data_IF_045294028873
#
_entry.id   IF_045294028873
#
_cell.length_a   1.000
_cell.length_b   1.000
_cell.length_c   1.000
_cell.angle_alpha   90.00
_cell.angle_beta   90.00
_cell.angle_gamma   90.00
#
_symmetry.space_group_name_H-M   'P 1'
#
loop_
_entity.id
_entity.type
_entity.pdbx_description
1 polymer ?
#
# COMPACT_ATOMS: atom_id res chain seq x y z
N UNK A 1 -45.52 -1.01 -1.02
CA UNK A 1 -44.64 0.19 -1.31
C UNK A 1 -43.03 -0.06 -0.59
N UNK A 2 -42.04 -1.06 -1.20
CA UNK A 2 -41.06 -1.04 -0.76
C UNK A 2 -40.24 -0.21 -0.91
N UNK A 3 -39.93 0.49 -0.43
CA UNK A 3 -39.00 2.29 -0.53
C UNK A 3 -37.84 1.59 -0.82
N UNK A 4 -37.19 1.50 -1.74
CA UNK A 4 -35.70 0.73 -1.60
C UNK A 4 -35.40 2.29 -0.65
N UNK A 5 -34.55 0.93 0.61
CA UNK A 5 -33.37 2.20 1.40
C UNK A 5 -32.08 1.52 0.37
N UNK A 6 -31.85 2.91 -0.15
CA UNK A 6 -30.34 2.80 -0.54
C UNK A 6 -29.54 3.06 0.54
N UNK A 7 -28.80 1.23 0.91
CA UNK A 7 -27.76 0.88 1.58
C UNK A 7 -26.40 2.06 0.85
N UNK A 8 -26.14 3.27 0.82
CA UNK A 8 -25.05 3.76 0.63
C UNK A 8 -23.61 2.77 1.45
N UNK A 9 -22.76 2.77 0.95
CA UNK A 9 -21.69 2.60 1.73
C UNK A 9 -21.38 3.73 2.63
N UNK A 10 -21.37 2.76 4.29
CA UNK A 10 -21.33 4.11 5.30
C UNK A 10 -19.83 4.75 5.10
N UNK A 11 -18.36 4.02 4.75
CA UNK A 11 -17.34 4.54 4.70
C UNK A 11 -16.62 3.68 3.69
N UNK A 12 -16.84 4.81 2.69
CA UNK A 12 -16.01 4.10 0.90
C UNK A 12 -14.38 3.80 0.86
N UNK A 13 -13.43 4.01 2.45
CA UNK A 13 -12.42 3.22 2.22
C UNK A 13 -12.61 1.71 2.92
N UNK A 14 -13.63 1.30 2.86
CA UNK A 14 -13.60 -0.17 3.05
C UNK A 14 -13.91 -0.59 1.49
N UNK A 15 -14.44 0.04 0.42
CA UNK A 15 -14.60 -0.45 -1.08
C UNK A 15 -13.64 0.22 -2.03
N UNK A 16 -12.81 1.28 -1.81
CA UNK A 16 -12.40 2.04 -2.95
C UNK A 16 -11.21 1.61 -3.83
N UNK A 17 -10.36 0.59 -3.15
CA UNK A 17 -9.69 -0.39 -3.44
C UNK A 17 -9.78 -2.08 -4.04
N UNK A 18 -11.31 -1.82 -4.06
CA UNK A 18 -11.87 -2.74 -4.91
C UNK A 18 -12.24 -2.50 -6.52
N UNK A 19 -12.09 -1.15 -6.93
CA UNK A 19 -12.09 -1.08 -7.95
C UNK A 19 -11.16 -0.81 -9.19
N UNK A 20 -11.04 -2.08 -9.91
CA UNK A 20 -10.11 -2.19 -10.93
C UNK A 20 -9.70 -0.74 -11.76
N UNK A 21 -10.71 0.48 -12.07
CA UNK A 21 -9.74 1.78 -12.34
C UNK A 21 -8.16 2.01 -11.17
N UNK A 22 -8.64 2.11 -10.21
CA UNK A 22 -7.81 2.81 -8.96
C UNK A 22 -6.50 1.30 -8.76
N UNK A 23 -6.70 0.11 -9.10
CA UNK A 23 -5.44 -1.01 -9.56
C UNK A 23 -4.51 -0.42 -11.19
N UNK A 24 -5.36 -0.20 -11.74
CA UNK A 24 -4.93 0.73 -12.87
C UNK A 24 -4.15 1.91 -12.90
N UNK A 25 -4.85 3.06 -12.40
CA UNK A 25 -4.34 3.83 -11.97
C UNK A 25 -3.10 3.77 -10.72
N UNK A 26 -2.85 2.96 -9.68
CA UNK A 26 -1.57 2.59 -9.39
C UNK A 26 -0.63 2.27 -10.25
N UNK A 27 -0.83 0.93 -10.91
CA UNK A 27 0.32 0.50 -11.68
C UNK A 27 0.66 1.63 -12.68
N UNK A 28 0.18 2.78 -13.35
CA UNK A 28 0.12 3.84 -13.80
C UNK A 28 1.15 4.69 -13.45
N UNK A 29 0.82 5.14 -11.76
CA UNK A 29 1.51 5.84 -11.48
C UNK A 29 2.87 5.00 -10.96
N UNK A 30 2.93 4.22 -10.30
CA UNK A 30 4.69 3.44 -10.43
C UNK A 30 5.41 3.29 -11.75
N UNK A 31 4.85 2.96 -12.84
CA UNK A 31 5.42 2.92 -14.31
C UNK A 31 5.81 4.50 -14.48
N UNK A 32 5.07 5.23 -14.09
CA UNK A 32 5.77 6.83 -14.44
C UNK A 32 6.57 7.08 -13.36
N UNK A 33 6.41 6.71 -12.36
CA UNK A 33 7.96 7.22 -11.06
C UNK A 33 8.75 6.30 -11.48
N UNK A 34 8.73 5.10 -12.20
CA UNK A 34 9.89 4.54 -12.88
C UNK A 34 10.94 5.50 -13.95
N UNK A 35 10.07 5.36 -15.16
CA UNK A 35 10.33 6.37 -15.93
C UNK A 35 10.88 7.81 -15.92
N UNK A 36 10.31 8.84 -14.60
CA UNK A 36 11.03 9.71 -13.94
C UNK A 36 12.51 9.66 -13.52
N UNK A 37 12.35 8.58 -12.93
CA UNK A 37 13.66 8.30 -12.34
C UNK A 37 14.69 7.84 -13.39
N UNK A 38 14.37 6.94 -14.37
CA UNK A 38 14.92 6.93 -15.67
C UNK A 38 15.56 7.77 -16.16
N UNK A 39 14.69 8.65 -16.29
CA UNK A 39 15.17 11.05 -16.79
C UNK A 39 15.88 11.00 -16.34
N UNK A 40 16.84 10.63 -15.08
CA UNK A 40 17.75 11.68 -14.33
C UNK A 40 19.09 10.88 -14.77
N UNK A 41 19.64 11.75 -15.50
CA UNK A 41 21.01 11.64 -16.15
C UNK A 41 21.57 11.06 -15.00
N UNK A 42 22.26 10.93 -13.95
CA UNK A 42 23.43 10.62 -12.82
C UNK A 42 22.44 9.73 -12.20
N UNK A 43 21.68 9.10 -12.56
CA UNK A 43 21.18 7.88 -12.02
C UNK A 43 21.41 6.57 -12.90
N UNK A 44 22.31 5.51 -12.10
CA UNK A 44 22.57 4.31 -12.79
C UNK A 44 21.14 3.70 -13.10
N UNK A 45 20.83 2.36 -13.76
CA UNK A 45 19.93 1.95 -13.87
C UNK A 45 19.77 0.88 -12.27
N UNK A 46 20.72 0.24 -11.62
CA UNK A 46 20.60 -0.36 -10.62
C UNK A 46 19.99 0.84 -9.11
N UNK A 47 20.51 1.65 -9.33
CA UNK A 47 20.04 2.95 -8.93
C UNK A 47 18.61 3.11 -8.99
N UNK A 48 18.47 3.48 -10.20
CA UNK A 48 17.14 3.70 -10.38
C UNK A 48 15.54 2.49 -9.44
N UNK A 49 16.11 1.51 -9.91
CA UNK A 49 15.21 0.49 -9.95
C UNK A 49 15.61 0.14 -8.00
N UNK A 50 16.60 0.73 -7.00
CA UNK A 50 16.26 0.79 -5.86
C UNK A 50 15.67 1.72 -5.52
N UNK A 51 16.10 3.01 -5.90
CA UNK A 51 14.83 4.06 -5.52
C UNK A 51 13.41 3.87 -6.00
N UNK A 52 13.16 3.30 -7.36
CA UNK A 52 11.98 2.91 -7.25
C UNK A 52 11.03 1.86 -6.52
N UNK A 53 11.61 1.31 -5.73
CA UNK A 53 11.19 -0.02 -4.96
C UNK A 53 11.24 1.02 -3.65
N UNK A 54 12.06 1.92 -2.74
CA UNK A 54 12.00 2.19 -1.72
C UNK A 54 11.32 3.67 -1.79
N UNK A 55 10.78 4.28 -2.46
CA UNK A 55 10.04 5.45 -2.60
C UNK A 55 8.46 5.00 -2.94
N UNK A 56 8.33 3.73 -3.88
CA UNK A 56 6.88 3.09 -3.62
C UNK A 56 6.85 2.79 -2.19
N UNK A 57 7.74 1.41 -1.34
CA UNK A 57 7.02 1.13 -0.48
C UNK A 57 7.19 1.94 0.16
N UNK A 58 7.86 3.25 0.29
CA UNK A 58 7.41 4.33 1.47
C UNK A 58 6.44 5.18 1.19
N UNK A 59 5.86 5.41 0.31
CA UNK A 59 4.39 5.52 -0.03
C UNK A 59 3.29 4.95 0.49
N UNK A 60 3.54 3.34 0.30
CA UNK A 60 2.72 2.54 0.32
C UNK A 60 2.73 2.01 1.99
N UNK A 61 3.71 2.88 3.16
CA UNK A 61 3.61 2.66 4.41
C UNK A 61 2.74 3.75 4.98
N UNK A 62 2.90 5.16 4.06
CA UNK A 62 2.52 5.99 4.74
C UNK A 62 1.43 5.82 4.37
N UNK A 63 0.48 5.89 3.51
CA UNK A 63 -0.77 5.79 2.87
C UNK A 63 -1.45 4.76 3.98
N UNK A 64 -0.80 3.49 3.49
CA UNK A 64 -1.81 2.02 4.00
C UNK A 64 -1.34 1.96 5.61
N UNK A 65 -0.68 2.36 6.23
CA UNK A 65 0.17 1.81 7.19
C UNK A 65 -0.01 3.34 8.54
N UNK A 66 0.27 3.96 7.91
CA UNK A 66 0.53 5.49 9.08
C UNK A 66 -1.32 6.19 9.01
N UNK A 67 -1.27 6.56 7.63
CA UNK A 67 -2.91 7.23 7.76
C UNK A 67 -4.23 6.49 8.23
N UNK A 68 -4.72 7.62 9.54
CA UNK A 68 -5.69 6.69 9.65
C UNK A 68 -7.04 7.90 9.70
N UNK A 69 -8.37 7.07 10.47
CA UNK A 69 -9.38 7.92 9.93
C UNK A 69 -10.18 7.79 8.30
N UNK A 70 -11.12 8.63 8.00
CA UNK A 70 -11.77 9.05 6.84
C UNK A 70 -12.15 10.45 6.65
N UNK A 71 -11.71 11.00 5.62
CA UNK A 71 -12.29 11.79 4.71
C UNK A 71 -13.46 12.22 4.59
N UNK A 72 -14.16 11.34 5.09
CA UNK A 72 -15.39 11.40 4.66
C UNK A 72 -16.68 11.70 6.37
N UNK A 73 -17.23 12.34 6.38
CA UNK A 73 -18.27 12.75 7.36
C UNK A 73 -19.39 10.92 7.30
N UNK A 74 -18.94 10.30 8.20
CA UNK A 74 -19.54 8.68 8.09
C UNK A 74 -20.43 8.69 9.77
N UNK A 75 -21.85 8.21 9.42
CA UNK A 75 -22.51 7.65 10.52
C UNK A 75 -21.81 6.75 11.84
N UNK A 76 -20.72 6.54 11.52
CA UNK A 76 -19.76 5.22 11.94
C UNK A 76 -19.64 5.27 13.77
N UNK A 77 -19.83 6.82 14.30
CA UNK A 77 -19.84 7.26 15.40
C UNK A 77 -18.51 6.81 16.02
N UNK A 78 -17.18 7.22 14.70
CA UNK A 78 -15.16 7.30 14.97
C UNK A 78 -14.67 6.09 15.24
N UNK A 79 -15.60 4.76 14.50
CA UNK A 79 -15.22 3.47 14.72
C UNK A 79 -13.43 3.22 13.63
N UNK A 80 -14.23 4.41 12.87
CA UNK A 80 -12.58 3.91 11.62
C UNK A 80 -11.87 5.21 12.22
N UNK A 81 -11.92 5.86 13.01
CA UNK A 81 -10.90 7.32 13.59
C UNK A 81 -9.35 6.56 14.07
N UNK A 82 -9.58 5.60 14.71
CA UNK A 82 -7.97 4.82 15.12
C UNK A 82 -7.11 3.91 14.01
N UNK A 83 -8.34 3.59 13.00
CA UNK A 83 -7.68 2.75 12.02
C UNK A 83 -7.57 3.11 10.56
N UNK A 84 -6.10 2.68 10.52
CA UNK A 84 -5.35 2.82 8.87
C UNK A 84 -6.37 2.38 8.10
N UNK A 85 -5.87 2.79 6.44
CA UNK A 85 -6.42 2.46 5.83
C UNK A 85 -6.37 1.30 5.21
N UNK A 86 -5.49 0.42 5.59
CA UNK A 86 -5.35 -1.24 5.35
C UNK A 86 -6.11 -1.69 6.27
N UNK A 87 -6.53 -1.23 7.71
CA UNK A 87 -7.83 -2.07 8.46
C UNK A 87 -8.84 -2.00 8.37
N UNK A 88 -9.31 -0.48 7.46
CA UNK A 88 -10.59 -0.44 6.78
C UNK A 88 -10.58 -1.16 5.83
N UNK A 89 -10.05 -1.42 5.08
CA UNK A 89 -10.19 -2.13 3.89
C UNK A 89 -10.73 -3.38 3.82
N UNK A 90 -11.34 -3.90 2.96
CA UNK A 90 -12.64 -4.51 2.56
C UNK A 90 -13.14 -5.19 4.11
N UNK A 91 -13.85 -3.95 4.97
CA UNK A 91 -14.02 -4.12 6.43
C UNK A 91 -13.18 -5.29 7.47
N UNK A 92 -11.89 -5.52 6.97
CA UNK A 92 -10.96 -6.05 7.79
C UNK A 92 -10.75 -7.58 7.27
N UNK A 93 -11.74 -8.09 5.98
CA UNK A 93 -11.64 -9.44 5.99
C UNK A 93 -10.29 -9.49 4.95
N UNK A 94 -9.37 -10.69 5.36
CA UNK A 94 -8.46 -10.96 5.02
C UNK A 94 -8.10 -11.92 3.72
N UNK A 95 -7.06 -11.57 3.11
CA UNK A 95 -6.75 -12.12 2.05
C UNK A 95 -7.44 -12.21 0.81
N UNK A 96 -8.60 -10.86 0.59
CA UNK A 96 -8.99 -10.45 -0.52
C UNK A 96 -8.14 -10.05 -1.62
N UNK A 97 -9.19 -10.14 -2.63
CA UNK A 97 -8.50 -9.58 -4.37
C UNK A 97 -7.79 -8.50 -4.10
N UNK A 98 -8.37 -7.31 -3.38
CA UNK A 98 -7.67 -6.09 -2.98
C UNK A 98 -6.16 -6.17 -2.21
N UNK A 99 -6.23 -7.25 -1.31
CA UNK A 99 -5.69 -6.59 -0.10
C UNK A 99 -4.08 -7.68 -0.59
N UNK A 100 -4.37 -8.56 -1.56
CA UNK A 100 -3.63 -9.80 -2.31
C UNK A 100 -2.73 -8.29 -3.21
N UNK A 101 -3.20 -8.23 -4.10
CA UNK A 101 -2.81 -6.95 -4.96
C UNK A 101 -1.91 -6.32 -4.36
N UNK A 102 -2.42 -5.22 -3.14
CA UNK A 102 -1.24 -4.49 -2.55
C UNK A 102 -0.23 -5.13 -1.88
N UNK A 103 -0.57 -6.31 -1.99
CA UNK A 103 0.44 -7.42 -0.94
C UNK A 103 1.78 -7.98 -2.24
N UNK A 104 1.20 -8.29 -3.52
CA UNK A 104 1.85 -9.18 -4.14
C UNK A 104 2.68 -7.96 -5.08
N UNK A 105 2.13 -6.83 -5.33
CA UNK A 105 2.95 -5.41 -6.33
C UNK A 105 3.85 -5.29 -6.08
N UNK A 106 4.40 -5.00 -4.39
CA UNK A 106 5.60 -4.35 -3.99
C UNK A 106 6.91 -5.43 -4.12
N UNK A 107 6.22 -6.95 -3.78
CA UNK A 107 7.02 -8.35 -4.08
C UNK A 107 7.68 -8.17 -5.43
N UNK A 108 6.62 -8.42 -6.68
CA UNK A 108 6.51 -8.42 -7.91
C UNK A 108 7.98 -7.14 -8.17
N UNK A 109 8.08 -5.72 -7.88
CA UNK A 109 8.85 -4.82 -8.10
C UNK A 109 9.90 -4.78 -7.18
N UNK A 110 10.15 -5.51 -5.99
CA UNK A 110 11.73 -6.17 -5.37
C UNK A 110 12.24 -7.08 -6.54
N UNK A 111 11.66 -8.25 -6.56
CA UNK A 111 11.67 -8.98 -7.57
C UNK A 111 12.68 -8.28 -9.09
N UNK A 112 11.51 -7.78 -9.43
CA UNK A 112 12.49 -6.77 -10.91
C UNK A 112 13.66 -5.95 -10.05
N UNK A 113 13.69 -5.28 -9.14
CA UNK A 113 14.40 -4.58 -8.96
C UNK A 113 16.14 -5.60 -8.24
N UNK A 114 15.75 -6.78 -7.87
CA UNK A 114 16.57 -7.71 -7.66
C UNK A 114 17.31 -8.27 -8.79
N UNK A 115 16.44 -8.14 -9.91
CA UNK A 115 16.98 -8.80 -11.19
C UNK A 115 17.93 -8.15 -11.59
N UNK A 116 17.62 -6.58 -12.01
CA UNK A 116 18.04 -5.28 -12.74
C UNK A 116 19.18 -4.80 -11.69
N UNK A 117 19.37 -5.15 -10.73
CA UNK A 117 20.34 -4.68 -9.79
C UNK A 117 21.27 -5.97 -9.76
N UNK A 118 21.26 -7.37 -10.58
CA UNK A 118 22.07 -8.22 -10.64
C UNK A 118 22.49 -8.91 -9.01
N UNK A 119 20.98 -8.90 -8.29
CA UNK A 119 21.59 -9.71 -6.74
C UNK A 119 22.54 -8.62 -5.77
N UNK A 120 23.57 -7.46 -6.08
CA UNK A 120 24.24 -6.90 -5.60
C UNK A 120 23.86 -6.75 -4.38
N UNK A 121 24.83 -7.29 -3.12
CA UNK A 121 24.55 -7.48 -1.95
C UNK A 121 23.93 -5.54 -1.15
N UNK A 122 24.51 -4.42 -1.80
CA UNK A 122 23.92 -3.50 -1.11
C UNK A 122 22.60 -2.74 -1.38
N UNK A 123 22.23 -2.71 -2.95
CA UNK A 123 20.98 -3.24 -3.42
C UNK A 123 19.83 -3.89 -2.90
N UNK A 124 20.72 -5.11 -2.78
CA UNK A 124 19.30 -6.46 -2.13
C UNK A 124 18.99 -6.02 -0.56
N UNK A 125 20.53 -5.90 0.25
CA UNK A 125 19.67 -5.47 1.43
C UNK A 125 18.90 -4.56 1.94
N UNK A 126 18.93 -3.00 0.62
CA UNK A 126 17.74 -2.06 1.43
C UNK A 126 16.89 -2.31 0.42
N UNK A 127 16.97 -3.12 -0.69
CA UNK A 127 15.64 -3.57 -1.06
C UNK A 127 14.29 -4.57 -0.49
N UNK A 128 15.56 -5.17 0.42
CA UNK A 128 14.79 -6.51 1.16
C UNK A 128 14.28 -5.18 2.84
N UNK A 129 14.93 -5.01 2.80
CA UNK A 129 14.57 -3.81 4.03
C UNK A 129 13.39 -3.24 3.93
N UNK A 130 13.15 -2.35 2.98
CA UNK A 130 12.30 -1.45 2.61
C UNK A 130 11.14 -2.99 1.97
N UNK A 131 11.25 -3.81 1.80
CA UNK A 131 9.79 -4.64 1.15
C UNK A 131 9.58 -5.27 2.49
N UNK A 132 10.11 -5.82 3.67
CA UNK A 132 10.04 -6.11 5.01
C UNK A 132 9.21 -4.63 5.59
N UNK A 133 9.33 -3.65 5.99
CA UNK A 133 9.22 -2.64 6.36
C UNK A 133 7.68 -2.85 5.37
N UNK A 134 6.64 -2.72 4.55
CA UNK A 134 5.27 -2.39 3.81
C UNK A 134 4.57 -4.01 3.85
N UNK A 135 5.40 -5.11 3.89
CA UNK A 135 4.95 -6.65 3.86
C UNK A 135 4.37 -7.19 5.36
N UNK A 136 5.18 -6.86 6.13
CA UNK A 136 4.67 -7.11 7.54
C UNK A 136 3.59 -6.86 8.05
N UNK A 137 3.32 -5.47 8.54
CA UNK A 137 2.41 -4.88 8.96
C UNK A 137 0.68 -5.65 7.81
N UNK A 138 1.25 -6.34 6.10
CA UNK A 138 -0.04 -6.45 5.65
C UNK A 138 -0.64 -7.74 6.32
N UNK A 139 0.63 -8.30 7.10
CA UNK A 139 -0.02 -10.05 7.42
C UNK A 139 -1.25 -9.96 8.59
N UNK A 140 -1.62 -11.13 8.53
CA UNK A 140 -2.92 -10.95 9.29
C UNK A 140 -2.88 -11.00 10.62
N UNK A 141 -1.65 -11.72 11.34
CA UNK A 141 -1.05 -11.67 12.60
C UNK A 141 -0.75 -10.40 13.04
N UNK A 142 -0.52 -9.14 12.09
CA UNK A 142 -0.39 -7.52 12.71
C UNK A 142 -1.75 -7.00 12.51
N UNK A 143 -2.73 -7.28 11.92
CA UNK A 143 -4.32 -6.63 12.13
C UNK A 143 -4.34 -5.81 13.28
N UNK A 144 -4.68 -4.63 13.25
CA UNK A 144 -4.84 -3.91 14.75
C UNK A 144 -3.56 -3.83 15.71
N UNK A 145 -2.47 -4.24 15.47
CA UNK A 145 -1.78 -3.98 16.13
C UNK A 145 -0.53 -2.96 16.19
N UNK A 146 -0.37 -2.23 17.44
CA UNK A 146 0.80 -1.06 16.71
C UNK A 146 1.89 -1.52 17.97
N UNK A 147 3.32 -1.27 16.86
CA UNK A 147 4.38 -1.88 18.15
C UNK A 147 5.07 -1.10 18.78
N UNK A 148 5.18 -1.50 19.93
CA UNK A 148 5.61 -0.46 21.02
C UNK A 148 4.78 0.91 21.27
N UNK A 149 3.36 0.68 20.58
CA UNK A 149 2.79 1.70 20.99
C UNK A 149 2.47 3.08 19.74
N UNK A 150 3.51 2.74 18.79
CA UNK A 150 3.37 3.61 17.51
C UNK A 150 1.97 3.89 16.86
N UNK A 151 1.81 5.24 16.44
CA UNK A 151 0.65 5.17 15.87
C UNK A 151 -0.80 4.80 16.50
N UNK A 152 -0.80 5.12 18.00
CA UNK A 152 -1.91 4.24 18.67
C UNK A 152 -2.75 5.40 18.83
N UNK A 153 -3.04 6.50 18.73
CA UNK A 153 -3.66 7.62 18.93
C UNK A 153 -3.90 8.18 17.42
#
# INVERSE_FOLDING_TARGET
>A
MNVGVAHSEVNPNTRVMNSRGIWLAYIILVGLLHVVLLSIPFFSIPVVWTLTNVIHNLAMYIFLHTVKGTPFETPDQGKARLLTHWEQMDYGLQFTSSRKFLSISPIVLYLLASFYTKYDAAHFLINTASLLSVLLPKLPQFHGVRLFGINKY
#
